data_IF_477284322338
#
_entry.id   IF_477284322338
#
_cell.length_a   1.000
_cell.length_b   1.000
_cell.length_c   1.000
_cell.angle_alpha   90.00
_cell.angle_beta   90.00
_cell.angle_gamma   90.00
#
_symmetry.space_group_name_H-M   'P 1'
#
loop_
_entity.id
_entity.type
_entity.pdbx_description
1 polymer ?
#
# COMPACT_ATOMS: atom_id res chain seq x y z
N UNK A 1 -8.74 -0.04 -14.95
CA UNK A 1 -7.50 -1.09 -14.83
C UNK A 1 -6.50 0.29 -14.77
N UNK A 2 -5.55 0.91 -13.95
CA UNK A 2 -4.84 1.93 -14.23
C UNK A 2 -2.86 0.89 -14.02
N UNK A 3 -2.56 1.44 -15.41
CA UNK A 3 -1.38 1.07 -15.18
C UNK A 3 -0.44 1.95 -14.97
N UNK A 4 0.94 2.12 -14.07
CA UNK A 4 1.61 2.87 -13.53
C UNK A 4 3.02 3.13 -14.42
N UNK A 5 3.45 3.91 -14.54
CA UNK A 5 4.66 4.52 -15.08
C UNK A 5 5.96 4.55 -13.95
N UNK A 6 7.28 4.12 -14.10
CA UNK A 6 7.87 3.98 -13.27
C UNK A 6 8.38 5.72 -13.09
N UNK A 7 8.22 6.16 -13.65
CA UNK A 7 8.57 7.51 -13.16
C UNK A 7 7.25 8.46 -12.55
N UNK A 8 6.37 7.73 -12.47
CA UNK A 8 5.05 8.20 -12.08
C UNK A 8 5.31 7.71 -10.29
N UNK A 9 5.57 6.70 -10.33
CA UNK A 9 6.24 6.16 -9.25
C UNK A 9 7.44 6.60 -8.32
N UNK A 10 8.23 6.85 -9.22
CA UNK A 10 9.05 7.77 -8.78
C UNK A 10 9.19 9.08 -8.47
N UNK A 11 8.34 9.91 -8.72
CA UNK A 11 7.79 11.08 -8.23
C UNK A 11 6.88 10.80 -7.37
N UNK A 12 5.87 10.10 -7.19
CA UNK A 12 5.09 9.87 -5.97
C UNK A 12 5.82 9.07 -4.55
N UNK A 13 7.03 8.10 -4.86
CA UNK A 13 8.08 8.39 -3.83
C UNK A 13 9.16 8.85 -3.43
N UNK A 14 8.89 10.02 -4.19
CA UNK A 14 10.49 10.82 -4.37
C UNK A 14 11.56 9.88 -4.36
N UNK A 15 11.75 8.79 -5.22
CA UNK A 15 12.62 8.31 -5.42
C UNK A 15 12.93 8.35 -6.99
N UNK A 16 14.34 7.61 -7.19
CA UNK A 16 15.34 7.62 -8.52
C UNK A 16 14.30 6.31 -9.04
N UNK A 17 13.64 6.30 -10.70
CA UNK A 17 13.26 5.67 -11.65
C UNK A 17 14.10 4.25 -11.04
N UNK A 18 15.18 4.05 -11.11
CA UNK A 18 16.30 3.29 -10.60
C UNK A 18 15.79 1.97 -9.44
N UNK A 19 15.49 2.99 -8.08
CA UNK A 19 14.99 2.61 -7.59
C UNK A 19 13.61 1.87 -7.37
N UNK A 20 12.58 2.51 -8.05
CA UNK A 20 10.98 1.34 -9.09
C UNK A 20 11.80 0.46 -9.39
N UNK A 21 12.86 0.29 -10.35
CA UNK A 21 12.91 -0.69 -11.22
C UNK A 21 13.40 -2.07 -10.10
N UNK A 22 14.23 -1.47 -9.21
CA UNK A 22 14.91 -2.63 -8.10
C UNK A 22 13.81 -3.00 -7.26
N UNK A 23 13.19 -2.34 -6.92
CA UNK A 23 12.14 -2.82 -6.30
C UNK A 23 10.91 -3.57 -6.74
N UNK A 24 10.78 -3.03 -7.63
CA UNK A 24 9.61 -3.95 -8.25
C UNK A 24 10.18 -5.25 -8.85
N UNK A 25 11.69 -5.35 -9.11
CA UNK A 25 12.24 -6.65 -8.97
C UNK A 25 12.37 -7.97 -7.83
N UNK A 26 12.38 -6.67 -7.00
CA UNK A 26 12.03 -7.24 -5.29
C UNK A 26 10.85 -7.84 -5.07
N UNK A 27 9.78 -7.42 -5.24
CA UNK A 27 8.75 -7.63 -5.29
C UNK A 27 8.25 -8.70 -6.00
N UNK A 28 8.44 -8.68 -7.84
CA UNK A 28 8.16 -9.88 -8.09
C UNK A 28 8.88 -10.98 -7.39
N UNK A 29 10.18 -11.40 -7.20
CA UNK A 29 10.76 -11.97 -5.91
C UNK A 29 10.36 -12.42 -5.17
N UNK A 30 9.65 -11.52 -4.14
CA UNK A 30 9.16 -12.32 -3.35
C UNK A 30 7.72 -12.89 -3.17
N UNK A 31 7.34 -13.06 -5.01
CA UNK A 31 5.77 -13.25 -5.17
C UNK A 31 4.60 -12.40 -5.41
N UNK A 32 4.95 -11.10 -5.54
CA UNK A 32 3.82 -10.10 -5.86
C UNK A 32 3.60 -10.64 -7.39
N UNK A 33 2.23 -10.34 -7.47
CA UNK A 33 2.30 -10.64 -9.25
C UNK A 33 2.33 -9.70 -9.61
N UNK A 34 3.31 -8.93 -10.05
CA UNK A 34 3.58 -7.86 -11.12
C UNK A 34 3.71 -8.27 -12.31
N UNK A 35 2.66 -7.51 -13.20
CA UNK A 35 3.10 -7.70 -15.19
C UNK A 35 3.87 -6.62 -15.13
N UNK A 36 5.11 -6.62 -16.06
CA UNK A 36 5.98 -5.47 -16.43
C UNK A 36 6.16 -5.40 -17.49
N UNK A 37 5.45 -4.19 -18.43
CA UNK A 37 4.80 -3.97 -19.63
C UNK A 37 6.21 -3.35 -19.97
N UNK A 38 7.28 -3.67 -20.51
CA UNK A 38 8.38 -2.41 -21.24
C UNK A 38 8.01 -1.26 -21.73
N UNK A 39 8.60 -0.48 -20.84
CA UNK A 39 7.57 1.20 -21.97
C UNK A 39 6.03 1.77 -21.51
N UNK A 40 5.76 0.27 -20.77
CA UNK A 40 4.24 1.06 -20.21
C UNK A 40 4.35 1.31 -18.84
N UNK A 41 5.12 0.57 -18.06
CA UNK A 41 5.04 0.33 -16.79
C UNK A 41 4.37 -0.81 -16.02
N UNK A 42 3.80 -0.84 -14.65
CA UNK A 42 3.38 -1.80 -13.88
C UNK A 42 1.89 -2.08 -13.42
N UNK A 43 1.54 -2.98 -13.67
CA UNK A 43 -0.16 -3.58 -13.05
C UNK A 43 0.43 -4.66 -12.31
N UNK A 44 -0.57 -4.90 -11.21
CA UNK A 44 -0.81 -6.17 -10.68
C UNK A 44 -1.67 -7.02 -11.51
N UNK A 45 -1.27 -8.28 -10.90
CA UNK A 45 -2.08 -9.69 -12.41
C UNK A 45 -3.68 -9.22 -11.49
N UNK A 46 -4.44 -9.52 -12.71
CA UNK A 46 -5.82 -9.95 -12.55
C UNK A 46 -6.35 -10.77 -11.18
N UNK A 47 -7.01 -9.99 -9.95
CA UNK A 47 -7.23 -10.77 -9.22
C UNK A 47 -6.36 -10.68 -7.95
N UNK A 48 -5.17 -10.41 -7.89
CA UNK A 48 -4.64 -10.27 -6.86
C UNK A 48 -4.69 -8.90 -5.83
N UNK A 49 -5.81 -9.51 -5.19
CA UNK A 49 -6.18 -8.35 -4.24
C UNK A 49 -5.33 -8.59 -2.55
N UNK A 50 -4.83 -8.10 -2.13
CA UNK A 50 -4.72 -9.17 -0.86
C UNK A 50 -6.03 -9.07 -0.11
N UNK A 51 -5.92 -10.47 0.08
CA UNK A 51 -6.36 -11.89 0.50
C UNK A 51 -7.77 -10.85 1.90
N UNK A 52 -8.94 -10.96 1.55
CA UNK A 52 -9.73 -10.23 2.67
C UNK A 52 -9.04 -10.11 4.14
N UNK A 53 -9.05 -9.65 4.75
CA UNK A 53 -7.65 -9.89 6.35
C UNK A 53 -9.25 -10.08 7.45
N UNK A 54 -9.50 -11.12 7.30
CA UNK A 54 -11.10 -11.08 8.32
C UNK A 54 -10.40 -11.53 9.96
N UNK A 55 -10.73 -9.85 10.01
CA UNK A 55 -10.16 -9.62 11.46
C UNK A 55 -11.17 -10.32 12.29
N UNK A 56 -10.89 -10.97 13.63
CA UNK A 56 -11.54 -11.24 14.60
C UNK A 56 -11.55 -9.84 15.60
N UNK A 57 -13.30 -10.43 16.36
CA UNK A 57 -13.64 -9.07 17.33
C UNK A 57 -12.41 -8.32 17.69
N UNK A 58 -11.96 -9.33 18.51
CA UNK A 58 -10.24 -9.20 19.50
C UNK A 58 -9.67 -8.29 18.98
N UNK A 59 -9.00 -8.83 17.59
CA UNK A 59 -7.83 -8.18 16.92
C UNK A 59 -8.54 -6.96 16.21
N UNK A 60 -9.69 -7.09 15.89
CA UNK A 60 -10.44 -5.54 15.42
C UNK A 60 -10.25 -4.33 16.40
N UNK A 61 -10.51 -4.69 17.95
CA UNK A 61 -10.70 -4.14 19.00
C UNK A 61 -8.98 -3.44 19.23
N UNK A 62 -8.13 -4.44 19.31
CA UNK A 62 -6.91 -4.03 19.55
C UNK A 62 -6.40 -3.12 18.37
N UNK A 63 -6.47 -3.34 17.46
CA UNK A 63 -5.91 -1.93 16.04
C UNK A 63 -6.76 -0.93 15.88
N UNK A 64 -8.45 -0.91 17.15
CA UNK A 64 -9.18 0.06 16.97
C UNK A 64 -8.51 1.33 17.79
N UNK A 65 -7.46 0.35 19.14
CA UNK A 65 -7.34 0.95 20.39
C UNK A 65 -6.11 1.73 19.91
N UNK A 66 -4.98 0.59 19.13
CA UNK A 66 -3.62 1.32 18.57
C UNK A 66 -3.61 2.40 17.85
N UNK A 67 -4.67 2.35 17.09
CA UNK A 67 -4.86 3.83 16.23
C UNK A 67 -5.30 4.94 16.83
N UNK A 68 -6.27 4.28 17.66
CA UNK A 68 -6.86 5.53 19.00
C UNK A 68 -5.53 6.05 19.69
N UNK A 69 -4.77 5.63 19.69
CA UNK A 69 -3.26 5.64 20.85
C UNK A 69 -2.24 6.63 19.91
N UNK A 70 -2.25 6.23 18.35
CA UNK A 70 -1.54 6.51 17.62
C UNK A 70 -2.05 8.14 17.12
N UNK A 71 -2.90 7.83 17.12
CA UNK A 71 -3.40 9.28 16.44
C UNK A 71 -3.93 10.43 17.94
N UNK A 72 -4.14 9.87 19.34
CA UNK A 72 -3.89 10.92 20.57
C UNK A 72 -2.28 11.64 20.67
N UNK A 73 -1.54 10.66 20.32
CA UNK A 73 -0.31 10.59 20.58
C UNK A 73 1.07 11.40 19.34
N UNK A 74 0.20 11.02 18.06
CA UNK A 74 1.00 11.81 17.19
C UNK A 74 0.86 13.44 17.06
N UNK A 75 1.88 14.41 17.17
CA UNK A 75 2.03 15.77 16.69
C UNK A 75 1.70 15.85 15.33
N UNK A 76 1.19 15.23 14.20
CA UNK A 76 1.68 15.09 13.39
C UNK A 76 0.62 14.69 12.41
N UNK A 77 -0.24 15.17 11.20
CA UNK A 77 -1.38 15.11 10.70
C UNK A 77 -1.91 13.82 10.01
N UNK A 78 -2.87 13.42 10.87
CA UNK A 78 -3.31 12.23 10.89
C UNK A 78 -3.69 12.13 9.40
N UNK A 79 -3.70 11.37 8.39
CA UNK A 79 -4.23 10.71 7.06
C UNK A 79 -5.51 11.14 7.45
N UNK A 80 -6.49 11.33 6.57
CA UNK A 80 -7.82 11.73 6.70
C UNK A 80 -8.39 10.10 5.96
N UNK A 81 -7.67 9.59 5.49
CA UNK A 81 -7.93 8.16 5.54
C UNK A 81 -7.83 7.62 6.82
N UNK A 82 -6.91 7.67 7.22
CA UNK A 82 -7.03 6.57 9.16
C UNK A 82 -8.02 6.93 9.56
N UNK A 83 -8.73 8.18 9.60
CA UNK A 83 -10.41 8.49 10.18
C UNK A 83 -11.24 7.43 9.51
N UNK A 84 -11.19 7.58 8.19
CA UNK A 84 -12.23 7.00 7.80
C UNK A 84 -12.28 5.25 7.49
N UNK A 85 -10.87 4.53 7.62
CA UNK A 85 -10.87 3.69 8.07
C UNK A 85 -11.49 3.04 9.71
N UNK A 86 -10.86 3.97 10.43
CA UNK A 86 -11.56 3.61 11.53
C UNK A 86 -12.66 3.40 12.05
N UNK A 87 -13.74 4.01 11.29
CA UNK A 87 -15.39 4.13 11.23
C UNK A 87 -15.66 3.19 10.81
N UNK A 88 -15.10 2.16 9.94
CA UNK A 88 -15.49 1.17 9.09
C UNK A 88 -14.66 0.01 9.37
N UNK A 89 -14.27 -0.17 10.71
CA UNK A 89 -13.76 -1.42 11.77
C UNK A 89 -14.96 -1.66 13.10
#
# INVERSE_FOLDING_TARGET
>A
KQRVRAQDLARTFEVSERTIYRDMTALSESGVPIVALPGEGYELAEGYFLRPITLTPEEARALFLAAQMLISHTTGRVPADAELALAKV
#
